data_IF_227455629543
#
_entry.id   IF_227455629543
#
_cell.length_a   1.000
_cell.length_b   1.000
_cell.length_c   1.000
_cell.angle_alpha   90.00
_cell.angle_beta   90.00
_cell.angle_gamma   90.00
#
_symmetry.space_group_name_H-M   'P 1'
#
loop_
_entity.id
_entity.type
_entity.pdbx_description
1 polymer ?
#
# COMPACT_ATOMS: atom_id res chain seq x y z
N UNK A 1 34.13 1.89 -18.60
CA UNK A 1 33.40 3.03 -17.53
C UNK A 1 31.97 2.46 -17.09
N UNK A 2 31.34 2.20 -16.52
CA UNK A 2 30.07 1.75 -16.47
C UNK A 2 29.13 3.02 -15.95
N UNK A 3 28.54 3.88 -16.44
CA UNK A 3 27.76 5.14 -15.73
C UNK A 3 27.05 4.60 -15.39
N UNK A 4 27.04 4.62 -13.61
CA UNK A 4 26.27 4.45 -12.98
C UNK A 4 25.21 5.75 -12.59
N UNK A 5 23.99 5.21 -12.99
CA UNK A 5 22.90 6.18 -12.95
C UNK A 5 22.52 6.66 -11.81
N UNK A 6 23.00 7.93 -11.17
CA UNK A 6 22.44 7.91 -9.81
C UNK A 6 21.18 8.49 -9.67
N UNK A 7 20.14 7.83 -9.68
CA UNK A 7 18.40 7.72 -10.09
C UNK A 7 18.26 7.80 -8.67
N UNK A 8 17.28 8.66 -8.27
CA UNK A 8 16.71 9.04 -6.73
C UNK A 8 15.88 7.58 -6.73
N UNK A 9 15.75 7.11 -5.23
CA UNK A 9 14.80 5.69 -4.86
C UNK A 9 13.53 6.31 -5.60
N UNK A 10 12.73 5.65 -5.25
CA UNK A 10 11.35 5.75 -6.06
C UNK A 10 10.26 5.10 -5.00
N UNK A 11 9.29 5.32 -4.26
CA UNK A 11 8.62 4.94 -3.18
C UNK A 11 7.26 5.04 -4.76
N UNK A 12 6.06 4.24 -4.00
CA UNK A 12 4.63 3.68 -3.92
C UNK A 12 4.38 3.23 -3.18
N UNK A 13 2.97 3.89 -3.27
CA UNK A 13 2.07 2.70 -2.05
C UNK A 13 1.06 2.34 -2.76
N UNK A 14 1.02 0.88 -2.13
CA UNK A 14 0.34 -0.01 -2.27
C UNK A 14 -1.12 -0.11 -2.10
N UNK A 15 -2.16 -0.19 -3.03
CA UNK A 15 -3.33 -0.81 -2.71
C UNK A 15 -4.04 -1.89 -2.64
N UNK A 16 -4.24 -2.65 -1.23
CA UNK A 16 -4.57 -4.00 -1.34
C UNK A 16 -6.18 -3.89 -1.98
N UNK A 17 -6.58 -5.02 -3.10
CA UNK A 17 -7.65 -4.55 -3.46
C UNK A 17 -8.80 -6.27 -3.03
N UNK A 18 -7.78 -6.91 -1.78
CA UNK A 18 -9.09 -7.87 -0.66
C UNK A 18 -8.14 -7.32 0.22
N UNK A 19 -9.23 -7.56 1.55
CA UNK A 19 -8.28 -7.50 2.77
C UNK A 19 -7.43 -8.25 2.83
N UNK A 20 -6.44 -7.70 3.50
CA UNK A 20 -4.74 -7.49 3.74
C UNK A 20 -4.28 -9.01 3.52
N UNK A 21 -4.87 -9.96 2.56
CA UNK A 21 -5.17 -11.25 2.70
C UNK A 21 -6.29 -12.01 2.84
N UNK A 22 -6.45 -12.95 2.61
CA UNK A 22 -7.48 -13.99 3.38
C UNK A 22 -7.65 -14.12 4.91
N UNK A 23 -7.04 -13.05 5.35
CA UNK A 23 -6.94 -13.61 7.11
C UNK A 23 -8.46 -13.60 7.45
N UNK A 24 -8.65 -14.46 7.97
CA UNK A 24 -9.99 -15.24 8.76
C UNK A 24 -9.68 -14.96 9.81
N UNK A 25 -9.60 -14.30 10.71
CA UNK A 25 -9.41 -14.08 12.17
C UNK A 25 -10.29 -13.26 12.63
N UNK A 26 -10.32 -13.74 14.28
CA UNK A 26 -11.98 -13.68 14.98
C UNK A 26 -10.99 -11.97 15.56
N UNK A 27 -9.77 -11.38 15.63
CA UNK A 27 -9.16 -10.14 16.12
C UNK A 27 -9.72 -9.14 15.40
N UNK A 28 -10.23 -7.77 15.75
CA UNK A 28 -11.02 -7.19 15.27
C UNK A 28 -10.00 -6.29 14.38
N UNK A 29 -10.17 -5.97 13.06
CA UNK A 29 -9.40 -5.18 11.99
C UNK A 29 -9.61 -3.93 12.16
N UNK A 30 -8.79 -3.01 12.19
CA UNK A 30 -8.55 -1.48 11.93
C UNK A 30 -7.84 -1.09 10.93
N UNK A 31 -7.96 -2.08 9.79
CA UNK A 31 -8.02 -1.42 8.24
C UNK A 31 -9.22 -1.89 7.67
N UNK A 32 -9.34 -1.06 6.42
CA UNK A 32 -10.35 -1.79 5.41
C UNK A 32 -9.83 -2.28 4.10
N UNK A 33 -10.52 -2.50 3.67
CA UNK A 33 -10.32 -2.62 1.82
C UNK A 33 -11.18 -1.47 0.42
N UNK A 34 -12.09 -1.13 1.64
CA UNK A 34 -13.25 -0.03 0.87
C UNK A 34 -12.99 1.05 -0.40
N UNK A 35 -12.92 1.52 -0.97
CA UNK A 35 -12.30 2.44 -2.27
C UNK A 35 -12.18 3.62 -1.31
N UNK A 36 -12.80 4.35 -0.52
CA UNK A 36 -12.95 5.63 0.59
C UNK A 36 -11.63 5.50 1.29
N UNK A 37 -11.58 4.03 1.69
CA UNK A 37 -10.64 4.21 2.83
C UNK A 37 -9.29 4.05 1.85
N UNK A 38 -9.06 3.59 1.01
CA UNK A 38 -8.05 3.84 -0.01
C UNK A 38 -7.60 4.67 -0.68
N UNK A 39 -8.67 5.50 -0.86
CA UNK A 39 -8.39 6.55 -1.30
C UNK A 39 -7.95 7.93 -0.21
N UNK A 40 -8.30 7.56 1.40
CA UNK A 40 -8.12 8.35 1.83
C UNK A 40 -6.40 8.30 2.23
N UNK A 41 -5.76 6.53 2.03
CA UNK A 41 -4.71 6.29 2.37
C UNK A 41 -3.88 7.03 1.26
N UNK A 42 -3.89 6.88 -0.11
CA UNK A 42 -3.10 7.40 -1.22
C UNK A 42 -3.00 8.42 -0.92
N UNK A 43 -3.85 9.12 0.04
CA UNK A 43 -3.48 10.97 -0.32
C UNK A 43 -3.06 11.46 0.93
N UNK A 44 -2.53 10.06 1.94
CA UNK A 44 -1.71 10.59 3.39
C UNK A 44 0.11 9.86 2.75
N UNK A 45 0.02 8.77 1.48
CA UNK A 45 1.19 8.25 1.51
C UNK A 45 2.07 9.18 0.19
#
# INVERSE_FOLDING_TARGET
>A
MSHRNNEAVKFAYWVPNVSGGLVISNIEQRTSWTIDYNRKLAQIA
#
